data_IF_108491538562
#
_entry.id   IF_108491538562
#
_cell.length_a   1.000
_cell.length_b   1.000
_cell.length_c   1.000
_cell.angle_alpha   90.00
_cell.angle_beta   90.00
_cell.angle_gamma   90.00
#
_symmetry.space_group_name_H-M   'P 1'
#
loop_
_entity.id
_entity.type
_entity.pdbx_description
1 polymer ?
#
# COMPACT_ATOMS: atom_id res chain seq x y z
N UNK A 1 -25.90 7.24 -23.33
CA UNK A 1 -24.52 7.45 -23.63
C UNK A 1 -23.98 8.18 -22.95
N UNK A 2 -24.37 9.79 -22.51
CA UNK A 2 -23.82 10.73 -21.49
C UNK A 2 -24.39 10.32 -19.74
N UNK A 3 -25.78 9.59 -19.36
CA UNK A 3 -25.94 8.87 -18.05
C UNK A 3 -24.49 8.00 -17.74
N UNK A 4 -24.46 6.96 -18.44
CA UNK A 4 -23.06 6.23 -18.72
C UNK A 4 -22.03 6.53 -18.43
N UNK A 5 -21.75 7.97 -19.26
CA UNK A 5 -20.96 8.15 -18.47
C UNK A 5 -20.19 9.22 -17.95
N UNK A 6 -21.40 10.02 -17.14
CA UNK A 6 -21.36 10.30 -15.78
C UNK A 6 -21.81 9.22 -14.83
N UNK A 7 -21.88 8.24 -15.11
CA UNK A 7 -21.95 7.04 -14.18
C UNK A 7 -20.70 6.84 -14.02
N UNK A 8 -19.73 6.88 -15.10
CA UNK A 8 -18.63 6.51 -14.86
C UNK A 8 -17.29 7.20 -14.38
N UNK A 9 -17.29 8.48 -14.66
CA UNK A 9 -16.95 9.94 -14.25
C UNK A 9 -17.31 9.73 -13.29
N UNK A 10 -18.06 9.93 -12.54
CA UNK A 10 -18.82 11.07 -11.16
C UNK A 10 -17.44 9.79 -9.95
N UNK A 11 -16.67 10.98 -9.54
CA UNK A 11 -15.70 10.66 -8.43
C UNK A 11 -16.43 9.71 -7.25
N UNK A 12 -17.50 10.27 -6.64
CA UNK A 12 -17.72 9.17 -5.61
C UNK A 12 -18.23 7.58 -6.25
N UNK A 13 -18.79 7.98 -7.12
CA UNK A 13 -18.99 6.29 -7.63
C UNK A 13 -17.93 5.82 -8.11
N UNK A 14 -16.57 6.21 -8.61
CA UNK A 14 -15.18 5.57 -8.71
C UNK A 14 -15.08 4.93 -7.81
N UNK A 15 -14.71 6.11 -6.66
CA UNK A 15 -14.29 5.91 -5.30
C UNK A 15 -14.98 4.20 -4.52
N UNK A 16 -16.64 4.54 -4.22
CA UNK A 16 -16.97 3.24 -3.59
C UNK A 16 -18.13 2.79 -4.58
N UNK A 17 -18.15 2.60 -5.43
CA UNK A 17 -18.41 1.78 -6.29
C UNK A 17 -17.42 0.98 -7.51
N UNK A 18 -16.78 1.72 -8.24
CA UNK A 18 -16.30 1.22 -9.38
C UNK A 18 -14.66 0.49 -9.01
N UNK A 19 -14.08 0.76 -8.01
CA UNK A 19 -12.96 0.75 -6.91
C UNK A 19 -13.14 -0.54 -6.09
N UNK A 20 -13.94 -0.68 -5.10
CA UNK A 20 -14.41 -2.21 -4.95
C UNK A 20 -14.97 -3.12 -5.95
N UNK A 21 -15.88 -2.75 -6.86
CA UNK A 21 -16.31 -3.59 -7.49
C UNK A 21 -15.02 -4.33 -8.38
N UNK A 22 -13.96 -3.58 -9.28
CA UNK A 22 -12.98 -3.86 -9.47
C UNK A 22 -12.01 -5.16 -8.60
N UNK A 23 -11.78 -4.17 -7.16
CA UNK A 23 -11.04 -5.08 -6.10
C UNK A 23 -12.02 -6.69 -6.05
N UNK A 24 -13.40 -7.02 -5.79
CA UNK A 24 -14.34 -8.15 -5.93
C UNK A 24 -14.10 -8.75 -7.18
N UNK A 25 -13.85 -7.95 -8.71
CA UNK A 25 -13.94 -8.95 -9.96
C UNK A 25 -11.89 -9.49 -9.60
N UNK A 26 -11.17 -8.53 -9.02
CA UNK A 26 -10.32 -9.33 -9.19
C UNK A 26 -9.86 -10.58 -7.80
N UNK A 27 -10.46 -10.07 -6.67
CA UNK A 27 -10.83 -11.54 -6.13
C UNK A 27 -11.70 -12.37 -6.36
N UNK A 28 -12.44 -12.46 -6.59
CA UNK A 28 -13.07 -13.74 -7.64
C UNK A 28 -12.48 -14.22 -8.72
N UNK A 29 -11.61 -13.53 -9.71
CA UNK A 29 -10.65 -14.38 -10.63
C UNK A 29 -9.26 -15.01 -9.90
N UNK A 30 -8.78 -14.08 -9.21
CA UNK A 30 -7.72 -14.88 -8.61
C UNK A 30 -8.01 -15.93 -7.62
N UNK A 31 -8.90 -15.74 -6.55
CA UNK A 31 -9.10 -16.47 -5.64
C UNK A 31 -9.71 -17.75 -6.25
N UNK A 32 -10.74 -17.33 -7.04
CA UNK A 32 -12.10 -18.07 -7.18
C UNK A 32 -11.88 -19.43 -8.43
N UNK A 33 -11.29 -18.73 -9.55
CA UNK A 33 -11.48 -19.71 -10.65
C UNK A 33 -10.10 -20.91 -10.36
N UNK A 34 -9.35 -20.85 -9.06
CA UNK A 34 -8.68 -22.13 -8.67
C UNK A 34 -9.45 -23.44 -8.29
N UNK A 35 -8.75 -24.65 -8.26
CA UNK A 35 -9.60 -25.95 -7.35
C UNK A 35 -8.80 -25.41 -5.48
N UNK A 36 -10.12 -26.58 -5.12
CA UNK A 36 -9.89 -27.01 -3.85
C UNK A 36 -8.50 -27.16 -3.70
N UNK A 37 -7.28 -27.82 -2.14
CA UNK A 37 -6.42 -28.04 -2.15
C UNK A 37 -6.78 -29.77 -2.30
N UNK A 38 -5.68 -29.88 -2.36
CA UNK A 38 -5.64 -31.54 -2.48
C UNK A 38 -5.64 -32.57 -1.38
N UNK A 39 -6.15 -33.78 -1.36
CA UNK A 39 -6.15 -34.11 -0.19
C UNK A 39 -4.60 -34.58 0.73
N UNK A 40 -3.51 -34.30 -0.10
CA UNK A 40 -1.94 -34.70 0.20
C UNK A 40 -1.41 -33.37 0.24
N UNK A 41 -2.43 -32.02 0.40
CA UNK A 41 -1.34 -30.90 -0.03
C UNK A 41 -1.09 -30.59 1.56
N UNK A 42 0.27 -29.39 1.61
CA UNK A 42 0.90 -28.81 2.67
C UNK A 42 -0.20 -28.36 3.36
N UNK A 43 -0.21 -28.38 5.08
CA UNK A 43 -1.26 -27.93 6.03
C UNK A 43 -1.02 -26.29 6.50
N UNK A 44 0.19 -25.93 6.60
CA UNK A 44 0.69 -24.66 7.23
C UNK A 44 1.42 -23.92 5.73
N UNK A 45 1.78 -22.87 6.01
CA UNK A 45 2.13 -21.61 4.84
C UNK A 45 3.92 -22.26 5.02
N UNK A 46 3.96 -22.19 6.01
CA UNK A 46 5.89 -23.01 5.85
C UNK A 46 5.95 -23.89 5.57
N UNK A 47 5.24 -25.24 5.23
CA UNK A 47 5.09 -26.49 5.06
C UNK A 47 4.73 -25.91 3.41
N UNK A 48 4.00 -25.15 2.83
CA UNK A 48 3.83 -25.01 1.61
C UNK A 48 5.23 -24.20 0.61
N UNK A 49 5.92 -23.29 1.14
CA UNK A 49 6.67 -22.75 1.20
C UNK A 49 8.29 -24.02 1.01
N UNK A 50 7.91 -24.60 2.62
CA UNK A 50 9.27 -25.69 1.91
C UNK A 50 8.93 -26.75 0.84
N UNK A 51 7.60 -27.02 0.62
CA UNK A 51 7.33 -28.22 -0.50
C UNK A 51 7.28 -26.99 -1.64
N UNK A 52 6.94 -25.76 -1.63
CA UNK A 52 6.85 -25.27 -3.74
C UNK A 52 8.37 -24.36 -3.77
N UNK A 53 8.98 -23.45 -2.43
CA UNK A 53 10.16 -22.84 -2.61
C UNK A 53 11.13 -23.25 -2.10
N UNK A 54 11.59 -24.26 -1.62
CA UNK A 54 12.41 -24.67 -0.75
C UNK A 54 13.27 -25.99 -1.57
N UNK A 55 12.68 -26.23 -2.79
CA UNK A 55 13.82 -27.56 -3.70
C UNK A 55 14.20 -27.07 -4.91
N UNK A 56 15.14 -25.91 -5.15
CA UNK A 56 16.53 -25.88 -5.63
C UNK A 56 16.96 -24.48 -5.28
N UNK A 57 18.52 -24.84 -5.59
CA UNK A 57 19.70 -23.84 -5.37
C UNK A 57 19.97 -22.53 -4.51
N UNK A 58 20.88 -22.20 -3.87
CA UNK A 58 21.79 -21.03 -3.29
C UNK A 58 22.36 -20.86 -4.80
N UNK A 59 22.33 -19.85 -5.53
CA UNK A 59 22.69 -18.66 -6.22
C UNK A 59 23.22 -17.72 -5.32
N UNK A 60 24.37 -17.61 -4.27
CA UNK A 60 24.93 -16.53 -3.93
C UNK A 60 25.17 -15.35 -5.00
N UNK A 61 24.50 -13.68 -4.75
CA UNK A 61 24.72 -12.92 -5.35
C UNK A 61 25.17 -11.86 -4.54
N UNK A 62 26.45 -11.78 -5.01
CA UNK A 62 27.01 -10.35 -4.32
C UNK A 62 26.94 -9.17 -4.61
N UNK A 63 26.57 -8.31 -3.70
CA UNK A 63 26.35 -6.63 -3.94
C UNK A 63 27.98 -6.23 -3.77
N UNK A 64 27.69 -5.62 -5.09
CA UNK A 64 28.86 -4.52 -5.43
C UNK A 64 28.35 -3.29 -4.67
N UNK A 65 29.52 -2.77 -3.91
CA UNK A 65 29.81 -1.31 -3.36
C UNK A 65 29.94 -0.40 -4.01
N UNK A 66 29.00 0.59 -5.22
CA UNK A 66 29.64 1.69 -5.78
C UNK A 66 29.61 2.79 -4.81
N UNK A 67 30.99 3.21 -4.91
CA UNK A 67 31.51 4.52 -4.18
C UNK A 67 31.03 5.68 -4.52
N UNK A 68 30.66 6.71 -3.07
CA UNK A 68 29.81 7.72 -3.63
C UNK A 68 30.68 9.11 -3.84
N UNK A 69 30.75 9.65 -4.67
CA UNK A 69 31.65 10.92 -5.01
C UNK A 69 29.64 11.46 -5.75
N UNK A 70 29.18 12.32 -5.19
CA UNK A 70 27.96 13.16 -5.94
C UNK A 70 26.71 13.07 -4.72
N UNK A 71 26.49 12.61 -3.51
CA UNK A 71 25.72 12.57 -2.54
C UNK A 71 24.70 13.57 -2.61
N UNK A 72 26.17 15.17 -2.47
CA UNK A 72 25.49 16.27 -1.82
C UNK A 72 24.88 17.10 -2.96
N UNK A 73 24.91 16.68 -4.58
CA UNK A 73 24.11 16.88 -5.32
C UNK A 73 22.87 16.17 -5.24
N UNK A 74 22.56 15.07 -5.34
CA UNK A 74 21.53 13.88 -5.18
C UNK A 74 20.38 14.99 -3.62
N UNK A 75 20.88 14.96 -2.65
CA UNK A 75 20.56 15.26 -1.69
C UNK A 75 19.62 16.45 -2.09
N UNK A 76 20.42 17.62 -2.41
CA UNK A 76 20.11 19.21 -3.03
C UNK A 76 18.87 18.86 -3.83
N UNK A 77 19.10 18.18 -5.05
CA UNK A 77 17.79 17.54 -5.92
C UNK A 77 16.53 17.37 -5.29
N UNK A 78 17.13 16.52 -4.04
CA UNK A 78 15.82 15.72 -3.16
C UNK A 78 14.95 16.56 -2.26
N UNK A 79 16.05 17.56 -1.73
CA UNK A 79 15.17 18.74 -1.09
C UNK A 79 14.25 19.18 -1.83
N UNK A 80 14.77 19.82 -2.91
CA UNK A 80 13.78 20.98 -3.72
C UNK A 80 12.63 20.13 -4.64
N UNK A 81 13.24 18.70 -4.66
CA UNK A 81 11.76 17.86 -5.12
C UNK A 81 10.68 17.57 -4.19
N UNK A 82 11.38 17.25 -3.01
CA UNK A 82 10.21 17.06 -1.95
C UNK A 82 9.35 18.63 -1.84
N UNK A 83 10.30 19.79 -1.96
CA UNK A 83 9.79 21.08 -1.43
C UNK A 83 8.53 21.28 -2.95
N UNK A 84 8.62 20.73 -3.61
CA UNK A 84 8.09 20.96 -5.35
C UNK A 84 6.50 19.78 -4.85
N UNK A 85 6.41 18.94 -4.72
CA UNK A 85 6.20 17.68 -4.20
C UNK A 85 4.78 18.28 -3.06
N UNK A 86 5.46 18.65 -1.90
CA UNK A 86 4.41 19.38 -0.62
C UNK A 86 4.01 20.44 -1.63
N UNK A 87 4.15 21.60 -2.39
CA UNK A 87 3.40 22.33 -3.13
C UNK A 87 2.23 22.19 -4.25
N UNK A 88 2.43 20.43 -4.82
CA UNK A 88 1.91 20.42 -5.29
C UNK A 88 0.95 19.68 -4.67
N UNK A 89 0.99 18.84 -3.39
CA UNK A 89 -0.12 18.03 -2.74
C UNK A 89 -0.85 19.16 -2.08
N UNK A 90 -0.91 20.42 -2.05
CA UNK A 90 -1.21 21.46 -0.85
C UNK A 90 -2.21 21.70 -2.44
N UNK A 91 -1.49 21.86 -2.97
CA UNK A 91 -2.72 22.61 -4.66
C UNK A 91 -4.18 21.28 -4.63
N UNK A 92 -3.26 19.97 -5.07
CA UNK A 92 -4.20 18.92 -5.18
C UNK A 92 -4.45 18.11 -4.33
N UNK A 93 -4.43 18.59 -2.86
CA UNK A 93 -5.16 17.69 -1.70
C UNK A 93 -6.33 17.02 -2.27
N UNK A 94 -7.24 17.31 -2.55
CA UNK A 94 -8.83 16.92 -3.01
C UNK A 94 -8.12 15.63 -3.60
N UNK A 95 -7.68 16.00 -4.41
CA UNK A 95 -7.47 14.99 -5.77
C UNK A 95 -6.54 13.57 -5.47
N UNK A 96 -5.53 14.01 -4.84
CA UNK A 96 -5.32 12.84 -4.17
C UNK A 96 -5.49 12.43 -3.43
N UNK A 97 -6.81 12.80 -1.96
CA UNK A 97 -7.13 11.79 -1.37
C UNK A 97 -7.93 11.35 -2.35
N UNK A 98 -8.78 11.56 -2.32
CA UNK A 98 -9.36 11.03 -3.87
C UNK A 98 -9.07 9.21 -4.61
N UNK A 99 -8.02 9.73 -5.09
CA UNK A 99 -6.99 8.52 -5.59
C UNK A 99 -6.31 7.93 -5.07
N UNK A 100 -6.19 7.87 -3.35
CA UNK A 100 -5.54 6.84 -2.38
C UNK A 100 -7.13 6.37 -1.85
N UNK A 101 -8.52 7.04 -1.88
CA UNK A 101 -9.46 6.48 -1.19
C UNK A 101 -9.94 5.24 -2.59
N UNK A 102 -9.67 5.58 -3.49
CA UNK A 102 -10.15 4.47 -4.60
C UNK A 102 -9.58 3.40 -4.41
N UNK A 103 -7.97 3.71 -4.53
CA UNK A 103 -7.05 3.08 -4.48
C UNK A 103 -6.95 1.67 -3.16
N UNK A 104 -7.35 2.45 -1.94
CA UNK A 104 -7.58 1.41 -0.52
C UNK A 104 -9.36 0.54 -0.85
N UNK A 105 -10.58 1.24 -1.41
CA UNK A 105 -10.97 0.87 -1.62
C UNK A 105 -11.27 -0.53 -2.46
N UNK A 106 -10.24 -0.52 -3.71
CA UNK A 106 -10.02 -1.67 -4.49
C UNK A 106 -9.41 -2.78 -4.02
N UNK A 107 -8.11 -2.57 -3.02
CA UNK A 107 -7.31 -3.55 -2.52
C UNK A 107 -7.78 -4.03 -1.12
N UNK A 108 -9.01 -3.34 -0.43
CA UNK A 108 -9.55 -3.68 0.82
C UNK A 108 -11.15 -4.75 0.20
N UNK A 109 -11.92 -4.00 -0.77
CA UNK A 109 -12.60 -5.17 -1.59
C UNK A 109 -11.78 -6.54 -2.28
N UNK A 110 -10.84 -6.38 -2.72
CA UNK A 110 -9.88 -7.10 -3.19
C UNK A 110 -9.57 -7.87 -1.67
N UNK A 111 -8.98 -7.63 -0.89
CA UNK A 111 -8.72 -8.50 0.40
C UNK A 111 -9.41 -9.34 1.31
N UNK A 112 -10.85 -8.41 0.98
CA UNK A 112 -12.41 -8.96 1.67
C UNK A 112 -12.76 -10.18 0.93
N UNK A 113 -12.38 -10.06 -0.50
CA UNK A 113 -13.27 -11.23 -1.43
C UNK A 113 -12.15 -12.31 -1.43
N UNK A 114 -11.14 -12.32 -1.35
CA UNK A 114 -10.06 -13.42 -1.32
C UNK A 114 -10.37 -14.19 0.26
N UNK A 115 -10.12 -13.34 1.00
CA UNK A 115 -10.64 -14.00 2.20
C UNK A 115 -11.92 -14.88 2.28
N UNK A 116 -12.95 -14.23 1.67
CA UNK A 116 -14.10 -14.88 1.73
C UNK A 116 -14.16 -16.34 0.66
N UNK A 117 -14.03 -16.10 -0.58
CA UNK A 117 -13.44 -16.93 -1.58
C UNK A 117 -12.74 -18.13 -0.85
N UNK A 118 -11.49 -17.70 -0.11
CA UNK A 118 -10.70 -18.63 0.02
C UNK A 118 -11.19 -19.56 1.73
N UNK A 119 -12.33 -18.77 2.22
CA UNK A 119 -12.97 -19.47 3.26
C UNK A 119 -14.13 -20.60 2.85
N UNK A 120 -14.42 -20.35 1.60
CA UNK A 120 -15.95 -20.79 0.79
C UNK A 120 -15.22 -22.26 0.33
N UNK A 121 -13.45 -22.00 -0.34
CA UNK A 121 -12.99 -23.39 -0.63
C UNK A 121 -12.21 -24.05 0.32
N UNK A 122 -12.97 -23.61 1.43
CA UNK A 122 -11.98 -24.25 2.56
C UNK A 122 -10.27 -24.38 2.76
N UNK A 123 -9.51 -23.38 1.93
CA UNK A 123 -8.07 -23.02 1.89
C UNK A 123 -7.24 -22.67 3.70
N UNK A 124 -8.08 -22.37 4.06
CA UNK A 124 -7.53 -22.31 5.60
C UNK A 124 -7.89 -23.73 6.30
N UNK A 125 -6.51 -23.97 6.08
CA UNK A 125 -5.84 -25.83 7.13
C UNK A 125 -5.17 -24.97 8.22
N UNK A 126 -4.85 -23.83 8.44
CA UNK A 126 -4.36 -23.56 9.53
C UNK A 126 -4.94 -22.42 10.04
N UNK A 127 -4.59 -22.23 11.19
CA UNK A 127 -4.54 -20.42 11.68
C UNK A 127 -3.59 -19.70 11.10
N UNK A 128 -2.32 -20.12 10.87
CA UNK A 128 -1.21 -19.39 9.97
C UNK A 128 -2.01 -18.93 8.70
N UNK A 129 -2.90 -19.71 7.77
CA UNK A 129 -3.18 -19.01 6.67
C UNK A 129 -4.08 -17.82 7.17
N UNK A 130 -4.92 -18.03 8.33
CA UNK A 130 -5.73 -17.38 8.57
C UNK A 130 -4.98 -15.63 8.46
N UNK A 131 -3.78 -15.78 9.58
CA UNK A 131 -2.90 -14.59 9.96
C UNK A 131 -2.70 -14.26 8.66
N UNK A 132 -1.95 -14.33 7.48
CA UNK A 132 -1.84 -13.81 6.29
C UNK A 132 -2.53 -13.50 5.75
N UNK A 133 -3.95 -13.56 5.63
CA UNK A 133 -5.12 -13.78 4.56
C UNK A 133 -5.80 -12.59 5.16
N UNK A 134 -5.72 -12.91 6.21
CA UNK A 134 -6.98 -11.34 7.20
C UNK A 134 -5.92 -10.53 8.00
N UNK A 135 -4.70 -10.22 7.92
CA UNK A 135 -3.64 -8.89 8.31
C UNK A 135 -3.99 -8.03 7.69
N UNK A 136 -4.04 -8.38 6.07
CA UNK A 136 -4.01 -6.98 5.14
C UNK A 136 -5.36 -6.61 5.32
N UNK A 137 -6.64 -7.08 5.54
CA UNK A 137 -7.51 -6.30 5.85
C UNK A 137 -7.40 -5.41 6.68
N UNK A 138 -6.82 -6.03 7.66
CA UNK A 138 -6.56 -5.39 8.99
C UNK A 138 -5.50 -3.82 9.08
N UNK A 139 -4.24 -4.17 8.37
CA UNK A 139 -3.64 -3.11 7.67
C UNK A 139 -4.06 -1.76 6.91
N UNK A 140 -5.14 -2.32 5.90
CA UNK A 140 -5.23 -1.40 4.91
C UNK A 140 -6.66 -0.52 5.83
N UNK A 141 -7.40 -1.28 6.99
CA UNK A 141 -8.33 -0.52 7.51
C UNK A 141 -7.63 0.92 8.13
N UNK A 142 -6.37 0.50 8.64
CA UNK A 142 -5.57 1.22 9.72
C UNK A 142 -5.07 2.15 8.25
N UNK A 143 -4.61 1.43 6.82
CA UNK A 143 -4.15 3.10 6.39
C UNK A 143 -5.86 3.54 6.22
N UNK A 144 -6.33 3.46 5.87
CA UNK A 144 -7.93 4.15 6.02
C UNK A 144 -8.36 5.57 7.14
N UNK A 145 -8.07 4.55 8.23
CA UNK A 145 -7.97 5.69 9.31
C UNK A 145 -7.01 6.76 9.28
N UNK A 146 -5.43 6.36 8.30
CA UNK A 146 -4.68 7.54 8.45
C UNK A 146 -4.63 8.78 7.08
N UNK A 147 -5.39 7.90 6.26
CA UNK A 147 -6.06 8.98 5.03
C UNK A 147 -6.94 9.70 5.34
N UNK A 148 -8.19 8.90 6.69
CA UNK A 148 -9.02 10.33 6.93
C UNK A 148 -8.70 11.27 7.72
N UNK A 149 -7.47 11.09 8.68
CA UNK A 149 -6.78 11.29 9.98
C UNK A 149 -5.96 12.63 8.66
N UNK A 150 -5.65 12.39 7.90
CA UNK A 150 -4.70 13.30 6.87
C UNK A 150 -5.49 14.11 6.35
N UNK A 151 -7.08 13.83 5.98
CA UNK A 151 -7.81 14.45 5.17
C UNK A 151 -8.19 16.15 6.20
N UNK A 152 -8.67 15.44 7.54
CA UNK A 152 -9.34 15.90 8.56
C UNK A 152 -8.03 17.39 9.05
N UNK A 153 -7.06 16.94 9.19
CA UNK A 153 -6.14 17.69 9.85
C UNK A 153 -5.56 18.79 8.64
N UNK A 154 -5.85 18.90 7.73
CA UNK A 154 -5.28 19.39 6.15
C UNK A 154 -6.12 20.83 6.97
N UNK A 155 -5.45 22.06 6.67
CA UNK A 155 -5.77 23.23 6.62
C UNK A 155 -6.06 23.61 5.26
N UNK A 156 -7.45 23.70 4.95
CA UNK A 156 -7.93 24.50 3.56
C UNK A 156 -7.22 25.73 2.58
N UNK A 157 -6.98 26.65 4.21
CA UNK A 157 -6.73 27.88 3.90
C UNK A 157 -4.83 27.76 3.31
N UNK A 158 -4.48 26.58 3.18
CA UNK A 158 -3.02 26.53 2.82
C UNK A 158 -2.89 26.07 1.67
N UNK A 159 -4.08 25.80 0.99
CA UNK A 159 -4.32 25.42 -0.84
C UNK A 159 -4.52 26.61 -1.60
N UNK A 160 -5.26 27.62 -0.44
CA UNK A 160 -5.55 29.02 -1.13
C UNK A 160 -4.38 29.94 -1.20
N UNK A 161 -3.13 29.68 -0.28
CA UNK A 161 -2.08 30.11 -0.34
C UNK A 161 -1.00 29.57 -1.05
N UNK A 162 -1.02 28.20 -1.39
CA UNK A 162 -0.57 27.55 -2.37
C UNK A 162 -0.52 27.65 -3.66
N UNK A 163 -1.53 28.09 -4.41
CA UNK A 163 -2.55 28.11 -5.52
C UNK A 163 -1.87 29.71 -5.98
N UNK A 164 -1.86 30.91 -5.04
CA UNK A 164 -1.70 31.98 -5.21
C UNK A 164 0.12 32.51 -5.47
N UNK A 165 0.90 31.63 -5.06
CA UNK A 165 2.63 31.30 -4.61
C UNK A 165 3.18 30.49 -5.46
N UNK A 166 4.61 30.45 -5.74
CA UNK A 166 5.22 29.29 -6.40
C UNK A 166 5.82 28.71 -5.25
N UNK A 167 6.45 27.63 -5.66
CA UNK A 167 6.77 26.23 -4.58
C UNK A 167 7.85 27.07 -4.00
N UNK A 168 8.73 27.80 -3.92
CA UNK A 168 9.63 28.55 -2.93
C UNK A 168 9.57 29.37 -2.18
N UNK A 169 8.76 30.08 -2.51
CA UNK A 169 7.74 31.58 -2.02
C UNK A 169 6.75 30.74 -0.88
N UNK A 170 6.05 29.93 -1.07
CA UNK A 170 5.23 28.87 -0.66
C UNK A 170 5.81 28.52 0.37
N UNK A 171 7.07 27.74 0.59
CA UNK A 171 7.52 27.42 1.27
C UNK A 171 8.03 28.05 2.32
N UNK A 172 9.17 29.11 1.70
CA UNK A 172 9.91 29.98 2.41
C UNK A 172 9.54 31.45 2.66
N UNK A 173 8.49 31.66 2.35
CA UNK A 173 7.85 33.14 3.12
C UNK A 173 6.58 33.03 3.49
N UNK A 174 5.98 32.05 2.53
CA UNK A 174 4.28 31.75 3.49
C UNK A 174 3.71 31.38 4.44
N UNK A 175 4.92 30.15 4.72
CA UNK A 175 4.24 28.65 5.55
C UNK A 175 5.26 29.68 7.08
N UNK A 176 5.14 29.73 8.37
CA UNK A 176 5.58 29.42 9.56
C UNK A 176 6.19 28.13 9.31
N UNK A 177 7.15 28.12 10.67
CA UNK A 177 8.20 26.98 10.70
C UNK A 177 7.28 25.94 11.19
N UNK A 178 6.30 25.92 12.07
CA UNK A 178 5.46 24.91 12.13
C UNK A 178 4.34 24.28 10.64
N UNK A 179 4.02 25.60 9.87
CA UNK A 179 3.81 24.79 8.93
C UNK A 179 4.46 24.24 8.13
N UNK A 180 5.52 24.37 7.55
CA UNK A 180 6.37 23.63 6.91
C UNK A 180 6.64 22.79 7.21
N UNK A 181 6.61 22.47 8.65
CA UNK A 181 7.14 21.35 9.04
C UNK A 181 5.59 19.68 9.28
N UNK A 182 4.84 20.63 9.29
CA UNK A 182 3.42 19.90 9.18
C UNK A 182 3.16 19.55 7.46
N UNK A 183 3.49 20.15 6.97
CA UNK A 183 3.35 20.03 5.28
C UNK A 183 4.17 18.60 4.67
N UNK A 184 5.68 18.99 5.30
CA UNK A 184 6.65 17.87 5.01
C UNK A 184 6.27 16.62 5.42
N UNK A 185 6.03 16.74 7.02
CA UNK A 185 5.23 15.39 7.23
C UNK A 185 4.23 14.83 7.17
N UNK A 186 3.17 15.42 6.60
CA UNK A 186 1.74 15.18 5.71
C UNK A 186 2.39 14.46 4.82
N UNK A 187 3.04 15.28 3.86
CA UNK A 187 3.48 14.47 2.34
C UNK A 187 4.16 13.44 2.45
N UNK A 188 4.64 13.14 4.00
CA UNK A 188 5.61 11.82 4.03
C UNK A 188 4.80 10.38 4.49
N UNK A 189 3.94 11.14 5.38
CA UNK A 189 3.24 9.98 5.87
C UNK A 189 2.09 9.65 4.84
N UNK A 190 1.62 10.81 3.93
CA UNK A 190 0.44 9.94 3.01
C UNK A 190 1.72 9.13 1.56
N UNK A 191 2.90 9.40 1.51
CA UNK A 191 3.51 8.87 0.83
C UNK A 191 3.70 7.84 1.59
N UNK A 192 4.34 7.32 2.48
CA UNK A 192 4.58 6.07 3.53
C UNK A 192 3.05 4.96 3.48
N UNK A 193 1.83 5.94 3.84
CA UNK A 193 0.76 5.58 3.74
C UNK A 193 0.45 4.34 2.15
N UNK A 194 1.03 5.40 1.28
CA UNK A 194 0.52 4.62 -0.11
C UNK A 194 1.57 3.49 -0.03
N UNK A 195 2.69 3.53 -0.19
CA UNK A 195 3.82 2.51 0.04
C UNK A 195 3.27 1.50 1.16
N UNK A 196 3.02 1.33 2.26
CA UNK A 196 2.05 0.31 2.83
C UNK A 196 1.12 -0.39 2.33
N UNK A 197 -0.02 0.57 1.73
CA UNK A 197 -1.30 -0.21 0.88
C UNK A 197 -0.82 -0.88 -0.61
N UNK A 198 0.23 -0.90 -1.36
CA UNK A 198 0.55 -1.48 -2.19
C UNK A 198 1.77 -2.55 -1.92
N UNK A 199 2.58 -2.36 -0.98
CA UNK A 199 3.17 -3.62 -0.39
C UNK A 199 2.27 -4.24 0.19
N UNK A 200 1.19 -4.04 1.29
CA UNK A 200 0.10 -4.66 1.59
C UNK A 200 -0.80 -5.81 0.71
N UNK A 201 -1.31 -5.16 -0.81
CA UNK A 201 -1.40 -5.49 -1.84
C UNK A 201 -0.32 -6.95 -2.50
N UNK A 202 0.68 -6.62 -2.59
CA UNK A 202 1.76 -7.54 -3.26
C UNK A 202 1.86 -8.38 -2.48
N UNK A 203 2.06 -8.45 -0.62
CA UNK A 203 1.83 -9.51 -0.06
C UNK A 203 0.71 -10.07 -0.16
N UNK A 204 -0.15 -9.85 -0.08
CA UNK A 204 -1.72 -10.46 -0.19
C UNK A 204 -1.83 -11.55 -1.78
N UNK A 205 -1.13 -10.87 -2.53
CA UNK A 205 -1.06 -11.63 -4.10
C UNK A 205 -0.18 -13.12 -4.33
N UNK A 206 1.23 -12.55 -2.93
CA UNK A 206 2.04 -13.50 -2.71
C UNK A 206 1.63 -15.03 -1.94
N UNK A 207 0.98 -14.63 -0.93
CA UNK A 207 0.08 -15.81 -0.09
C UNK A 207 -1.20 -16.20 -0.70
N UNK A 208 -1.93 -15.83 -1.74
CA UNK A 208 -3.06 -16.00 -2.39
C UNK A 208 -2.13 -16.90 -3.53
N UNK A 209 -1.09 -16.74 -4.17
CA UNK A 209 -0.18 -17.54 -5.51
C UNK A 209 0.31 -18.99 -4.89
N UNK A 210 0.89 -18.36 -3.40
CA UNK A 210 0.92 -19.82 -2.55
C UNK A 210 -0.10 -20.90 -2.19
N UNK A 211 -1.09 -20.14 -1.83
CA UNK A 211 -2.43 -20.93 -1.51
C UNK A 211 -2.87 -21.38 -2.98
N UNK A 212 -3.00 -21.13 -3.91
CA UNK A 212 -3.48 -21.33 -5.14
C UNK A 212 -2.58 -22.37 -5.74
N UNK A 213 -0.98 -22.46 -5.70
CA UNK A 213 -0.23 -24.02 -6.20
C UNK A 213 -0.75 -25.21 -5.34
N UNK A 214 -1.14 -24.58 -3.91
CA UNK A 214 -1.49 -26.21 -3.36
C UNK A 214 -2.84 -27.20 -3.88
N UNK A 215 -2.83 -26.31 -5.04
CA UNK A 215 -4.36 -27.02 -5.70
C UNK A 215 -3.39 -27.16 -7.61
N UNK A 216 -3.55 -28.20 -8.01
CA UNK A 216 -2.94 -29.18 -9.09
C UNK A 216 -3.64 -28.32 -10.21
N UNK A 217 -3.60 -27.35 -11.16
CA UNK A 217 -4.11 -27.09 -11.59
C UNK A 217 -3.46 -25.91 -13.51
N UNK A 218 -4.29 -25.45 -14.59
CA UNK A 218 -3.70 -25.32 -15.73
C UNK A 218 -3.14 -23.99 -15.02
N UNK A 219 -3.06 -23.48 -14.54
CA UNK A 219 -2.17 -21.81 -14.25
C UNK A 219 -1.63 -22.10 -12.96
N UNK A 220 -1.08 -23.21 -12.55
CA UNK A 220 -0.08 -23.67 -11.66
C UNK A 220 1.32 -22.70 -11.93
N UNK A 221 2.09 -22.74 -13.32
CA UNK A 221 3.04 -22.32 -13.95
C UNK A 221 2.81 -20.81 -13.80
N UNK A 222 1.50 -20.01 -13.64
CA UNK A 222 1.66 -18.45 -13.57
C UNK A 222 1.78 -18.33 -11.77
N UNK A 223 1.14 -19.13 -11.19
CA UNK A 223 1.46 -18.82 -9.52
C UNK A 223 2.72 -19.15 -8.99
N UNK A 224 3.35 -20.08 -9.87
CA UNK A 224 5.05 -20.11 -9.50
C UNK A 224 5.44 -19.21 -9.95
N UNK A 225 5.77 -18.73 -10.63
CA UNK A 225 5.87 -17.23 -11.51
C UNK A 225 5.76 -16.12 -10.78
N UNK A 226 4.60 -15.82 -10.15
CA UNK A 226 4.23 -14.89 -9.25
C UNK A 226 5.01 -14.99 -7.30
N UNK A 227 4.70 -16.09 -7.24
CA UNK A 227 5.38 -16.39 -5.80
C UNK A 227 6.80 -15.90 -6.37
N UNK A 228 7.64 -16.28 -7.13
CA UNK A 228 8.72 -16.13 -7.35
C UNK A 228 9.13 -14.52 -7.29
N UNK A 229 8.55 -13.75 -7.85
CA UNK A 229 8.76 -12.29 -8.27
C UNK A 229 7.93 -11.63 -6.78
N UNK A 230 7.38 -12.44 -5.95
CA UNK A 230 6.93 -11.99 -4.78
C UNK A 230 7.70 -12.54 -3.33
N UNK A 231 8.78 -13.38 -3.58
CA UNK A 231 9.28 -13.83 -2.90
C UNK A 231 9.63 -12.83 -1.07
N UNK A 232 10.18 -11.63 -1.79
CA UNK A 232 10.31 -10.67 -0.42
C UNK A 232 9.66 -10.69 0.25
N UNK A 233 8.05 -10.96 0.16
CA UNK A 233 6.97 -10.81 1.31
C UNK A 233 6.48 -12.51 2.14
N UNK A 234 7.59 -12.99 1.66
CA UNK A 234 7.69 -14.59 2.33
C UNK A 234 8.29 -14.62 3.62
N UNK A 235 7.20 -15.02 4.90
CA UNK A 235 7.51 -15.23 5.90
C UNK A 235 6.70 -13.94 6.66
N UNK A 236 6.96 -13.66 7.87
CA UNK A 236 6.48 -12.92 9.14
C UNK A 236 6.87 -11.11 9.04
N UNK A 237 8.49 -11.04 8.38
CA UNK A 237 9.18 -10.12 8.60
C UNK A 237 8.15 -8.56 8.06
N UNK A 238 7.27 -9.22 6.46
CA UNK A 238 6.88 -8.16 6.04
C UNK A 238 5.36 -7.14 6.87
N UNK A 239 5.24 -8.03 8.39
CA UNK A 239 3.88 -7.89 9.06
C UNK A 239 4.53 -6.80 10.08
N UNK A 240 5.53 -7.07 10.64
CA UNK A 240 6.25 -6.10 11.33
C UNK A 240 6.49 -4.82 10.61
N UNK A 241 7.16 -4.76 9.27
CA UNK A 241 7.72 -3.62 8.66
C UNK A 241 6.50 -2.69 8.23
N UNK A 242 5.32 -3.51 7.68
CA UNK A 242 3.72 -2.66 7.28
C UNK A 242 3.52 -2.07 8.83
N UNK A 243 3.16 -2.84 10.08
CA UNK A 243 2.59 -2.41 11.15
C UNK A 243 3.42 -1.17 11.49
N UNK A 244 4.54 -1.56 11.55
CA UNK A 244 5.50 -0.36 11.67
C UNK A 244 5.70 0.87 10.40
N UNK A 245 5.50 0.78 9.50
CA UNK A 245 5.46 2.10 8.34
C UNK A 245 4.12 2.90 8.54
N UNK A 246 2.69 2.07 9.21
CA UNK A 246 1.79 2.14 9.68
C UNK A 246 1.59 3.11 10.53
N UNK A 247 2.62 2.69 11.45
CA UNK A 247 2.40 3.26 13.04
C UNK A 247 3.36 4.58 12.95
N UNK A 248 4.35 4.49 12.04
CA UNK A 248 5.23 5.95 11.14
C UNK A 248 4.14 7.15 10.41
N UNK A 249 3.61 6.45 9.72
CA UNK A 249 2.70 7.30 8.65
C UNK A 249 1.65 7.81 10.10
N UNK A 250 1.00 7.18 10.70
CA UNK A 250 0.20 7.87 11.83
C UNK A 250 1.20 8.94 12.10
N UNK A 251 2.15 9.07 12.84
CA UNK A 251 2.95 10.10 13.57
C UNK A 251 3.38 10.87 12.73
N UNK A 252 3.40 10.89 11.57
CA UNK A 252 4.01 11.67 10.78
C UNK A 252 3.12 12.94 9.68
N UNK A 253 1.74 11.89 10.16
CA UNK A 253 0.22 12.56 9.48
C UNK A 253 -0.21 13.72 10.94
N UNK A 254 -0.66 13.10 11.88
CA UNK A 254 -0.92 13.22 13.25
C UNK A 254 -0.51 14.74 13.78
N UNK A 255 -1.39 16.22 13.74
CA UNK A 255 -0.67 17.29 14.37
C UNK A 255 0.11 17.69 15.10
N UNK A 256 0.05 16.87 16.39
CA UNK A 256 0.40 16.78 18.11
C UNK A 256 1.59 15.87 17.66
N UNK A 257 2.19 15.24 16.99
CA UNK A 257 3.40 14.67 17.49
C UNK A 257 4.57 15.43 16.35
N UNK A 258 5.13 14.46 15.81
CA UNK A 258 6.75 15.16 14.59
C UNK A 258 6.16 16.49 14.09
N UNK A 259 4.61 17.03 13.61
CA UNK A 259 5.02 18.17 13.26
C UNK A 259 5.72 19.51 14.56
N UNK A 260 4.85 18.85 16.12
CA UNK A 260 5.41 19.40 17.00
C UNK A 260 6.85 19.13 17.67
N UNK A 261 6.97 18.22 17.37
CA UNK A 261 8.70 18.09 17.86
C UNK A 261 9.63 18.61 17.06
N UNK A 262 9.46 18.58 16.06
CA UNK A 262 10.79 19.36 14.82
C UNK A 262 10.79 20.70 14.80
N UNK A 263 9.40 21.58 15.80
CA UNK A 263 9.30 22.52 15.78
C UNK A 263 9.63 23.69 17.35
N UNK A 264 9.83 22.55 18.72
CA UNK A 264 10.38 22.83 19.68
C UNK A 264 11.85 23.17 19.92
N UNK A 265 12.45 22.88 19.02
CA UNK A 265 13.88 23.70 18.48
C UNK A 265 14.16 25.09 18.09
#
# INVERSE_FOLDING_TARGET
MQIFMELVTNANLQAWVWGPLMGVLCGVLFAGITNPPTVNAPITVIQTKRTYITNVTTTGGSAGSTSGEGAGAIFFALAVGVMFLVWKYAIYIELVHYYLWMFLSTLLAFSMTTALVSLLKGQFTSASWAVFIVAPITILSGCGAVIALAKSSFDPELTQLASQHTFFDFYMHSLSAYGRSLMMSQVLGVAVTLLVMVFTGLALVHYLALMNQRSYGPLHGFWMFLTGATLFFSGRSWLFVLAFGLVLAYLLVDPGYIPVWMTKQ
#
